data_IF_611507650309
#
_entry.id   IF_611507650309
#
_cell.length_a   1.000
_cell.length_b   1.000
_cell.length_c   1.000
_cell.angle_alpha   90.00
_cell.angle_beta   90.00
_cell.angle_gamma   90.00
#
_symmetry.space_group_name_H-M   'P 1'
#
loop_
_entity.id
_entity.type
_entity.pdbx_description
1 polymer ?
#
# COMPACT_ATOMS: atom_id res chain seq x y z
N UNK A 1 -0.49 -5.97 -2.55
CA UNK A 1 -0.82 -5.78 -3.78
C UNK A 1 -1.77 -4.92 -5.07
N UNK A 2 -2.82 -5.26 -4.41
CA UNK A 2 -4.56 -5.05 -5.21
C UNK A 2 -4.13 -3.35 -5.18
N UNK A 3 -4.06 -2.70 -3.90
CA UNK A 3 -4.15 -1.48 -3.49
C UNK A 3 -3.04 -0.51 -4.67
N UNK A 4 -1.77 -1.29 -4.75
CA UNK A 4 -0.94 -0.74 -5.46
C UNK A 4 -0.90 -0.28 -7.09
N UNK A 5 -2.37 -1.49 -7.59
CA UNK A 5 -2.65 -1.21 -8.66
C UNK A 5 -3.74 -0.22 -8.63
N UNK A 6 -4.48 -0.80 -8.25
CA UNK A 6 -6.27 0.31 -8.41
C UNK A 6 -5.77 1.79 -8.07
N UNK A 7 -5.20 2.01 -6.88
CA UNK A 7 -4.98 3.31 -6.05
C UNK A 7 -3.87 4.15 -6.61
N UNK A 8 -2.92 3.56 -7.02
CA UNK A 8 -1.10 4.09 -7.03
C UNK A 8 -0.95 3.91 -8.62
N UNK A 9 -1.45 3.14 -9.68
CA UNK A 9 -1.81 3.14 -10.43
C UNK A 9 -0.23 2.68 -11.04
N UNK A 10 0.17 1.75 -10.04
CA UNK A 10 1.61 0.93 -10.62
C UNK A 10 1.34 -0.34 -11.27
N UNK A 11 1.96 -0.11 -12.26
CA UNK A 11 1.89 -1.37 -13.06
C UNK A 11 2.19 -2.96 -12.21
N UNK A 12 2.12 -3.96 -12.36
CA UNK A 12 2.44 -5.67 -11.77
C UNK A 12 3.75 -5.57 -12.24
N UNK A 13 4.05 -5.45 -13.57
CA UNK A 13 5.06 -5.51 -14.34
C UNK A 13 6.17 -4.23 -13.99
N UNK A 14 5.69 -3.59 -13.44
CA UNK A 14 6.79 -2.31 -12.75
C UNK A 14 7.29 -3.02 -11.28
N UNK A 15 6.44 -3.37 -10.63
CA UNK A 15 6.67 -4.17 -9.59
C UNK A 15 7.60 -4.95 -9.62
N UNK A 16 7.33 -5.95 -10.64
CA UNK A 16 8.08 -7.17 -10.77
C UNK A 16 9.46 -7.04 -11.18
N UNK A 17 9.94 -5.62 -11.58
CA UNK A 17 11.08 -5.40 -12.12
C UNK A 17 11.95 -4.68 -10.67
N UNK A 18 11.44 -4.15 -9.61
CA UNK A 18 12.13 -3.62 -8.74
C UNK A 18 13.13 -4.75 -7.81
N UNK A 19 14.07 -4.38 -7.37
CA UNK A 19 15.21 -5.21 -6.28
C UNK A 19 14.40 -5.27 -5.26
N UNK A 20 15.04 -6.89 -4.99
CA UNK A 20 14.56 -7.21 -3.49
C UNK A 20 14.16 -6.10 -2.18
N UNK A 21 15.81 -5.22 -1.92
CA UNK A 21 15.22 -3.90 -1.26
C UNK A 21 14.68 -2.93 -1.68
N UNK A 22 14.19 -2.60 -2.70
CA UNK A 22 13.10 -1.62 -3.33
C UNK A 22 11.62 -2.27 -2.81
N UNK A 23 11.62 -3.56 -3.06
CA UNK A 23 10.49 -4.03 -2.90
C UNK A 23 9.82 -4.21 -1.62
N UNK A 24 10.91 -4.28 -0.64
CA UNK A 24 10.46 -3.92 0.89
C UNK A 24 10.58 -2.29 1.22
N UNK A 25 10.94 -1.95 0.75
CA UNK A 25 10.67 -0.21 1.09
C UNK A 25 9.03 0.10 0.38
N UNK A 26 8.79 -0.26 -0.76
CA UNK A 26 7.39 -0.34 -1.27
C UNK A 26 6.16 -0.60 -0.69
N UNK A 27 6.51 -1.90 0.22
CA UNK A 27 5.71 -2.83 0.65
C UNK A 27 5.73 -1.93 2.06
N UNK A 28 6.75 -1.61 3.22
CA UNK A 28 6.66 -0.49 3.97
C UNK A 28 5.76 0.26 3.77
N UNK A 29 5.90 1.32 2.97
CA UNK A 29 4.77 2.35 2.80
C UNK A 29 3.58 2.07 2.44
N UNK A 30 3.41 1.03 1.94
CA UNK A 30 1.42 0.71 1.47
C UNK A 30 0.93 0.49 2.65
N UNK A 31 1.77 -0.82 3.40
CA UNK A 31 1.09 -1.46 4.36
C UNK A 31 1.24 -0.50 5.36
N UNK A 32 1.83 0.71 6.00
CA UNK A 32 1.61 2.01 6.76
C UNK A 32 0.38 3.03 6.54
N UNK A 33 0.55 3.01 5.04
CA UNK A 33 -0.88 3.91 4.65
C UNK A 33 -2.56 2.76 4.39
N UNK A 34 -2.25 1.63 4.44
CA UNK A 34 -2.90 0.63 4.92
C UNK A 34 -3.33 1.07 6.26
N UNK A 35 -2.72 0.65 7.08
CA UNK A 35 -2.86 0.72 9.19
C UNK A 35 -3.58 2.29 9.08
N UNK A 36 -3.21 2.96 8.78
CA UNK A 36 -3.71 4.42 8.66
C UNK A 36 -4.70 5.01 8.50
N UNK A 37 -5.14 4.22 6.92
CA UNK A 37 -6.61 4.41 6.35
C UNK A 37 -7.72 3.37 7.31
N UNK A 38 -7.29 2.32 7.80
CA UNK A 38 -7.74 1.73 8.45
C UNK A 38 -8.24 2.18 9.97
N UNK A 39 -7.70 2.56 10.45
CA UNK A 39 -7.67 3.84 12.05
C UNK A 39 -8.39 4.85 11.46
N UNK A 40 -8.53 5.48 10.77
CA UNK A 40 -9.40 6.15 10.17
C UNK A 40 -11.16 5.90 10.15
N UNK A 41 -11.17 4.93 9.08
CA UNK A 41 -12.40 3.96 9.52
C UNK A 41 -13.10 3.61 10.83
N UNK A 42 -11.89 3.03 11.61
CA UNK A 42 -12.53 2.65 12.88
C UNK A 42 -12.75 3.51 13.80
N UNK A 43 -12.10 5.02 13.51
CA UNK A 43 -12.32 6.14 14.54
C UNK A 43 -14.14 6.50 13.81
N UNK A 44 -14.17 6.86 12.87
CA UNK A 44 -15.30 7.30 12.16
C UNK A 44 -16.44 6.28 12.22
N UNK A 45 -16.43 4.94 12.91
CA UNK A 45 -17.54 4.16 13.11
C UNK A 45 -18.17 4.07 14.68
N UNK A 46 -16.92 4.56 15.37
CA UNK A 46 -17.10 4.60 16.25
C UNK A 46 -17.50 6.14 17.15
N UNK A 47 -18.02 6.86 16.62
CA UNK A 47 -18.85 8.39 16.64
C UNK A 47 -20.38 8.04 16.08
#
# INVERSE_FOLDING_TARGET
>A
MYLLFREHHLLPSAVMKLGYGERQVLYAFIRYEMEERNKKVSSALSD
#
